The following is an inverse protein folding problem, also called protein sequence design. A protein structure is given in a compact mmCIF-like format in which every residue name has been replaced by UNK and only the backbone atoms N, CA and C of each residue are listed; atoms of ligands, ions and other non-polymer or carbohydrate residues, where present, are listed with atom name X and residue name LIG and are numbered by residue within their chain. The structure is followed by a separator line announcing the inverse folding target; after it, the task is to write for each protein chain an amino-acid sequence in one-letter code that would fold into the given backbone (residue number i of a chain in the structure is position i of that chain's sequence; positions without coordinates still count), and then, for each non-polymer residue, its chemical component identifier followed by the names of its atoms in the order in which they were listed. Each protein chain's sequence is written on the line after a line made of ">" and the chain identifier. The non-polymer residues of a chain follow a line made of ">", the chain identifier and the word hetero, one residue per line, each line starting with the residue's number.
data_IF_028917217003
#
_entry.id   IF_028917217003
#
_cell.length_a   1.000
_cell.length_b   1.000
_cell.length_c   1.000
_cell.angle_alpha   90.00
_cell.angle_beta   90.00
_cell.angle_gamma   90.00
#
_symmetry.space_group_name_H-M   'P 1'
#
loop_
_entity.id
_entity.type
_entity.pdbx_description
1 polymer ?
#
# COMPACT_ATOMS: atom_id res chain seq x y z
N UNK A 1 -11.90 -2.47 -33.66
CA UNK A 1 -10.75 -1.45 -33.16
C UNK A 1 -9.42 -2.10 -32.55
N UNK A 2 -9.33 -3.12 -32.06
CA UNK A 2 -8.39 -3.92 -31.44
C UNK A 2 -7.76 -4.51 -32.82
N UNK A 3 -7.86 -4.49 -34.03
CA UNK A 3 -7.24 -4.71 -34.69
C UNK A 3 -6.02 -4.06 -35.17
N UNK A 4 -6.67 -2.45 -35.11
CA UNK A 4 -5.78 -1.41 -35.04
C UNK A 4 -4.94 -0.88 -34.00
N UNK A 5 -5.03 -1.83 -33.22
CA UNK A 5 -4.21 -1.63 -32.25
C UNK A 5 -3.02 -2.46 -31.90
N UNK A 6 -3.42 -3.41 -32.36
CA UNK A 6 -2.48 -4.63 -32.68
C UNK A 6 -1.59 -4.78 -33.87
N UNK A 7 -2.00 -3.55 -34.62
CA UNK A 7 -0.81 -3.15 -35.72
C UNK A 7 -0.02 -2.10 -35.21
N UNK A 8 0.14 -2.03 -33.83
CA UNK A 8 1.16 -0.52 -33.18
C UNK A 8 2.86 -1.63 -32.89
N UNK A 9 2.58 -2.38 -32.61
CA UNK A 9 3.66 -3.37 -32.08
C UNK A 9 3.52 -4.58 -32.48
N UNK A 10 4.30 -5.00 -32.82
CA UNK A 10 4.56 -6.55 -33.22
C UNK A 10 4.83 -7.90 -32.17
N UNK A 11 5.02 -7.28 -30.92
CA UNK A 11 5.69 -8.17 -29.88
C UNK A 11 4.15 -8.17 -28.73
N UNK A 12 3.56 -6.78 -29.04
CA UNK A 12 2.13 -6.81 -28.70
C UNK A 12 1.04 -6.95 -28.47
N UNK A 13 0.63 -7.81 -28.53
CA UNK A 13 -0.65 -8.46 -29.15
C UNK A 13 -1.90 -8.55 -27.83
N UNK A 14 -3.03 -7.56 -28.42
CA UNK A 14 -3.89 -7.72 -27.34
C UNK A 14 -5.47 -8.76 -27.84
N UNK A 15 -5.29 -9.70 -26.79
CA UNK A 15 -6.67 -10.94 -27.34
C UNK A 15 -7.77 -9.97 -27.08
N UNK A 16 -9.30 -10.19 -27.53
CA UNK A 16 -10.26 -9.96 -26.81
C UNK A 16 -10.61 -11.51 -26.90
N UNK A 17 -11.75 -11.20 -25.47
CA UNK A 17 -12.64 -12.16 -24.87
C UNK A 17 -14.25 -11.04 -24.52
N UNK A 18 -15.32 -11.66 -25.33
CA UNK A 18 -16.56 -10.83 -25.07
C UNK A 18 -17.43 -12.45 -24.65
N UNK A 19 -17.78 -11.69 -23.42
CA UNK A 19 -18.21 -12.89 -22.41
C UNK A 19 -18.76 -12.34 -21.50
N UNK A 20 -19.71 -13.23 -20.58
CA UNK A 20 -20.63 -12.62 -19.56
C UNK A 20 -19.50 -12.48 -18.72
N UNK A 21 -18.16 -12.60 -18.58
CA UNK A 21 -17.51 -12.50 -17.42
C UNK A 21 -15.52 -11.79 -18.37
N UNK A 22 -15.69 -10.84 -17.36
CA UNK A 22 -13.95 -10.76 -18.28
C UNK A 22 -13.10 -10.11 -16.88
N UNK A 23 -11.41 -11.19 -17.21
CA UNK A 23 -9.87 -11.00 -15.97
C UNK A 23 -9.63 -9.59 -16.23
N UNK A 24 -9.56 -8.85 -15.40
CA UNK A 24 -8.71 -7.52 -15.83
C UNK A 24 -7.69 -7.17 -14.48
N UNK A 25 -6.82 -7.53 -14.39
CA UNK A 25 -5.50 -7.53 -13.51
C UNK A 25 -5.81 -8.57 -12.53
N UNK A 26 -5.95 -7.85 -11.16
CA UNK A 26 -7.14 -8.41 -9.89
C UNK A 26 -8.38 -8.48 -9.89
N UNK A 27 -8.91 -8.45 -10.68
CA UNK A 27 -9.96 -8.32 -10.73
C UNK A 27 -10.87 -9.10 -11.72
N UNK A 28 -11.70 -10.24 -11.39
CA UNK A 28 -12.92 -10.78 -11.94
C UNK A 28 -14.00 -10.17 -12.28
N UNK A 29 -14.71 -9.98 -13.24
CA UNK A 29 -15.76 -9.15 -13.46
C UNK A 29 -16.70 -9.71 -13.94
N UNK A 30 -18.09 -10.15 -13.35
CA UNK A 30 -19.43 -11.03 -14.20
C UNK A 30 -20.53 -10.27 -14.17
N UNK A 31 -20.81 -9.46 -15.21
CA UNK A 31 -22.05 -9.57 -15.37
C UNK A 31 -23.56 -10.48 -15.54
N UNK A 32 -24.25 -9.70 -14.10
CA UNK A 32 -25.56 -10.61 -13.79
C UNK A 32 -26.61 -9.52 -14.48
N UNK A 33 -27.50 -10.21 -15.63
CA UNK A 33 -28.47 -9.65 -15.77
C UNK A 33 -28.13 -8.05 -15.67
N UNK A 34 -27.31 -7.82 -16.77
CA UNK A 34 -27.18 -5.89 -16.03
C UNK A 34 -26.17 -5.14 -15.24
N UNK A 35 -25.96 -6.38 -14.26
CA UNK A 35 -25.38 -5.79 -13.14
C UNK A 35 -24.17 -6.37 -12.97
N UNK A 36 -22.74 -5.37 -12.67
CA UNK A 36 -21.48 -5.86 -12.43
C UNK A 36 -21.45 -6.32 -11.19
N UNK A 37 -21.10 -7.66 -10.85
CA UNK A 37 -20.24 -8.26 -9.78
C UNK A 37 -18.81 -7.97 -10.37
N UNK A 38 -18.16 -8.20 -8.83
CA UNK A 38 -16.69 -8.17 -8.57
C UNK A 38 -15.78 -9.03 -7.98
N UNK A 39 -15.12 -10.13 -7.83
CA UNK A 39 -15.08 -10.50 -7.23
C UNK A 39 -13.08 -10.65 -7.24
N UNK A 40 -12.24 -11.32 -6.51
CA UNK A 40 -10.78 -11.12 -6.67
C UNK A 40 -10.24 -12.37 -7.57
N UNK A 41 -9.28 -12.02 -8.69
CA UNK A 41 -9.06 -12.50 -9.72
C UNK A 41 -7.56 -12.93 -9.19
N UNK A 42 -7.41 -14.40 -9.56
CA UNK A 42 -6.23 -14.89 -8.99
C UNK A 42 -6.18 -15.90 -10.57
N UNK A 43 -5.01 -15.86 -11.11
CA UNK A 43 -4.01 -16.42 -11.90
C UNK A 43 -4.33 -18.06 -11.74
N UNK A 44 -4.33 -18.88 -13.14
CA UNK A 44 -4.24 -20.40 -12.22
C UNK A 44 -2.92 -21.12 -11.82
N UNK A 45 -1.99 -20.31 -11.95
CA UNK A 45 -0.63 -20.50 -11.92
C UNK A 45 -0.32 -19.78 -10.17
N UNK A 46 -1.43 -19.43 -9.54
CA UNK A 46 -0.96 -18.58 -8.40
C UNK A 46 -1.42 -19.63 -7.36
N UNK A 47 0.09 -19.45 -6.42
CA UNK A 47 0.21 -20.50 -4.97
C UNK A 47 0.06 -19.07 -3.98
N UNK A 48 -0.41 -19.79 -2.82
CA UNK A 48 -0.58 -19.05 -1.45
C UNK A 48 0.46 -18.90 -0.79
N UNK A 49 1.73 -18.72 -1.45
CA UNK A 49 3.08 -18.13 -1.11
C UNK A 49 3.24 -16.46 -0.79
N UNK A 50 2.81 -16.51 0.87
CA UNK A 50 2.86 -14.82 1.45
C UNK A 50 4.69 -15.19 1.81
N UNK A 51 5.56 -14.25 2.03
CA UNK A 51 6.42 -14.00 3.02
C UNK A 51 6.44 -15.05 4.10
N UNK A 52 7.05 -16.08 4.49
CA UNK A 52 6.76 -16.60 5.70
C UNK A 52 7.38 -15.97 6.90
N UNK A 53 6.59 -16.30 7.81
CA UNK A 53 6.44 -15.50 9.00
C UNK A 53 7.52 -15.72 10.25
N UNK A 54 8.71 -16.72 9.29
CA UNK A 54 9.92 -16.69 10.20
C UNK A 54 11.12 -16.01 9.20
N UNK A 55 10.83 -15.37 8.14
CA UNK A 55 11.81 -14.70 7.66
C UNK A 55 12.32 -13.56 8.61
N UNK A 56 13.64 -13.12 8.31
CA UNK A 56 14.63 -12.28 8.66
C UNK A 56 13.91 -10.87 8.31
N UNK A 57 12.53 -10.52 8.34
CA UNK A 57 12.39 -9.24 7.77
C UNK A 57 11.47 -8.63 8.63
N UNK A 58 11.11 -7.54 8.73
CA UNK A 58 11.03 -6.30 9.63
C UNK A 58 9.42 -6.97 9.93
N UNK A 59 8.57 -6.22 10.81
CA UNK A 59 7.40 -7.35 11.38
C UNK A 59 6.07 -6.54 10.31
N UNK A 60 6.67 -5.25 10.03
CA UNK A 60 5.63 -4.16 9.26
C UNK A 60 5.53 -4.57 7.92
N UNK A 61 6.75 -5.13 7.70
CA UNK A 61 6.66 -6.26 6.52
C UNK A 61 5.54 -7.40 6.39
N UNK A 62 5.28 -7.88 7.18
CA UNK A 62 4.76 -8.86 7.45
C UNK A 62 2.78 -8.67 7.84
N UNK A 63 2.90 -7.43 8.24
CA UNK A 63 1.74 -6.49 8.76
C UNK A 63 1.23 -5.97 7.42
N UNK A 64 1.68 -5.14 6.76
CA UNK A 64 1.42 -4.63 5.27
C UNK A 64 0.87 -5.93 4.12
N UNK A 65 1.11 -7.29 4.26
CA UNK A 65 0.72 -8.36 3.44
C UNK A 65 -0.37 -8.40 4.23
N UNK A 66 -1.00 -8.37 4.97
CA UNK A 66 -2.17 -8.84 5.25
C UNK A 66 -3.42 -7.74 5.53
N UNK A 67 -2.80 -6.51 5.62
CA UNK A 67 -3.18 -4.92 5.24
C UNK A 67 -3.78 -5.22 3.71
N UNK A 68 -2.87 -5.29 2.78
CA UNK A 68 -3.16 -4.94 1.75
C UNK A 68 -4.22 -6.31 0.85
N UNK A 69 -3.98 -7.57 1.36
CA UNK A 69 -4.69 -8.33 0.85
C UNK A 69 -6.23 -7.99 1.49
N UNK A 70 -6.28 -8.10 2.37
CA UNK A 70 -7.78 -7.77 3.44
C UNK A 70 -8.30 -6.27 2.61
N UNK A 71 -7.84 -5.71 2.64
CA UNK A 71 -8.21 -3.95 1.77
C UNK A 71 -8.93 -4.27 0.69
N UNK A 72 -7.88 -5.45 -0.29
CA UNK A 72 -8.05 -5.61 -1.80
C UNK A 72 -9.69 -6.22 -1.78
N UNK A 73 -9.74 -7.54 -0.40
CA UNK A 73 -10.48 -8.45 -0.83
C UNK A 73 -11.99 -7.40 -0.46
N UNK A 74 -11.85 -6.13 0.52
CA UNK A 74 -13.09 -5.35 0.87
C UNK A 74 -13.26 -4.27 -0.70
N UNK A 75 -12.56 -3.93 -0.90
CA UNK A 75 -12.59 -2.97 -2.46
C UNK A 75 -12.95 -3.73 -3.47
N UNK A 76 -12.98 -5.43 -3.71
CA UNK A 76 -12.90 -5.95 -5.32
C UNK A 76 -13.94 -6.91 -5.17
N UNK A 77 -14.76 -7.60 -3.69
CA UNK A 77 -15.93 -8.30 -3.74
C UNK A 77 -16.70 -7.05 -4.17
N UNK A 78 -17.99 -7.50 -4.43
CA UNK A 78 -19.33 -6.63 -4.68
C UNK A 78 -19.95 -7.21 -3.57
N UNK A 79 -20.02 -8.46 -3.13
CA UNK A 79 -20.74 -9.60 -2.13
C UNK A 79 -20.20 -9.66 -1.00
N UNK A 80 -20.89 -9.13 0.32
CA UNK A 80 -20.74 -9.66 1.48
C UNK A 80 -19.97 -11.10 1.76
N UNK A 81 -20.46 -12.17 0.60
CA UNK A 81 -20.25 -13.18 0.68
C UNK A 81 -18.91 -14.02 -0.01
N UNK A 82 -18.62 -12.78 -1.11
CA UNK A 82 -17.44 -13.21 -1.57
C UNK A 82 -16.41 -12.87 -0.96
N UNK A 83 -16.59 -11.77 -0.07
CA UNK A 83 -15.35 -11.10 0.80
C UNK A 83 -15.17 -12.08 1.78
N UNK A 84 -15.84 -12.80 2.43
CA UNK A 84 -16.30 -13.91 3.16
C UNK A 84 -14.90 -14.60 3.26
N UNK A 85 -15.67 -15.32 1.85
CA UNK A 85 -14.61 -16.42 0.92
C UNK A 85 -13.14 -16.01 0.74
N UNK A 86 -13.02 -14.94 0.09
CA UNK A 86 -11.45 -14.26 -0.08
C UNK A 86 -10.71 -13.80 1.46
N UNK A 87 -11.64 -13.71 2.56
CA UNK A 87 -10.72 -13.68 3.83
C UNK A 87 -10.44 -15.15 4.26
N UNK A 88 -11.21 -16.04 3.65
CA UNK A 88 -10.66 -17.17 4.50
C UNK A 88 -9.41 -17.73 3.96
N UNK A 89 -9.71 -17.57 2.29
CA UNK A 89 -8.88 -18.38 1.55
C UNK A 89 -7.27 -17.20 1.78
N UNK A 90 -7.53 -16.01 2.26
CA UNK A 90 -6.47 -15.59 2.64
C UNK A 90 -5.58 -15.84 4.40
N UNK A 91 -6.81 -15.86 4.98
CA UNK A 91 -6.71 -16.81 6.32
C UNK A 91 -5.81 -17.80 5.96
N UNK A 92 -6.05 -18.91 5.50
CA UNK A 92 -5.50 -20.28 5.17
C UNK A 92 -4.16 -20.23 5.00
N UNK A 93 -3.86 -19.06 3.60
CA UNK A 93 -2.92 -19.00 2.79
C UNK A 93 -1.74 -18.63 3.77
N UNK A 94 -2.12 -17.38 4.97
CA UNK A 94 -1.05 -17.13 6.31
C UNK A 94 -0.92 -18.39 7.21
N UNK A 95 -1.65 -19.07 7.22
CA UNK A 95 -1.52 -19.99 8.21
C UNK A 95 -0.42 -21.44 6.94
N UNK A 96 -0.73 -21.42 6.26
CA UNK A 96 0.18 -22.32 5.36
C UNK A 96 1.58 -21.69 5.58
N UNK A 97 1.60 -20.37 5.37
CA UNK A 97 3.34 -19.40 5.69
C UNK A 97 3.97 -19.38 7.13
N UNK A 98 2.94 -20.09 8.17
CA UNK A 98 3.39 -20.32 9.49
C UNK A 98 2.98 -18.48 10.32
N UNK A 99 1.92 -18.15 9.84
CA UNK A 99 1.48 -17.11 10.65
C UNK A 99 0.92 -16.99 11.88
N UNK A 100 1.21 -16.71 13.07
CA UNK A 100 0.61 -17.08 14.37
C UNK A 100 -0.92 -16.87 14.35
N UNK A 101 -1.86 -17.83 14.67
CA UNK A 101 -3.26 -17.32 14.44
C UNK A 101 -4.08 -16.11 14.97
N UNK A 102 -3.58 -15.88 16.39
CA UNK A 102 -4.07 -15.14 17.32
C UNK A 102 -3.03 -13.40 16.56
N UNK A 103 -2.31 -13.78 15.31
CA UNK A 103 -1.46 -12.62 14.86
C UNK A 103 -2.60 -12.17 13.75
N UNK A 104 -2.83 -12.65 12.88
CA UNK A 104 -4.10 -12.75 12.28
C UNK A 104 -5.40 -12.35 12.06
N UNK A 105 -5.87 -12.87 13.30
CA UNK A 105 -7.03 -12.08 13.97
C UNK A 105 -6.97 -10.78 14.33
N UNK A 106 -5.58 -10.06 15.06
CA UNK A 106 -5.21 -9.20 15.53
C UNK A 106 -5.14 -7.72 14.23
N UNK A 107 -4.42 -8.38 13.35
CA UNK A 107 -4.66 -7.68 11.89
C UNK A 107 -5.50 -7.69 11.21
N UNK A 108 -6.50 -9.00 11.10
CA UNK A 108 -7.77 -8.46 10.65
C UNK A 108 -8.90 -7.10 11.33
N UNK A 109 -8.82 -7.17 12.42
CA UNK A 109 -9.35 -6.33 13.51
C UNK A 109 -8.73 -4.91 13.35
N UNK A 110 -7.32 -4.85 13.49
CA UNK A 110 -6.55 -3.59 13.22
C UNK A 110 -6.74 -2.61 11.60
N UNK A 111 -7.18 -3.78 10.50
CA UNK A 111 -7.55 -3.02 9.30
C UNK A 111 -8.96 -2.46 9.61
N UNK A 112 -9.97 -3.39 10.14
CA UNK A 112 -11.36 -2.55 10.18
C UNK A 112 -11.18 -1.29 11.07
N UNK A 113 -10.35 -1.39 12.27
CA UNK A 113 -10.42 -0.08 12.98
C UNK A 113 -9.00 1.12 11.91
N UNK A 114 -8.35 0.76 11.02
CA UNK A 114 -7.59 1.29 10.17
C UNK A 114 -8.66 2.05 9.12
N UNK A 115 -9.54 1.67 8.83
CA UNK A 115 -10.53 2.03 7.66
C UNK A 115 -11.66 2.60 8.33
N UNK A 116 -11.81 2.97 10.00
CA UNK A 116 -12.87 3.67 10.27
C UNK A 116 -13.83 3.20 10.26
N UNK A 117 -14.31 1.87 11.06
CA UNK A 117 -14.81 0.70 10.95
C UNK A 117 -14.73 0.09 12.12
N UNK A 118 -15.81 0.84 12.76
CA UNK A 118 -15.88 0.12 14.03
C UNK A 118 -16.75 -0.77 15.02
N UNK A 119 -17.28 -2.08 13.70
CA UNK A 119 -17.98 -2.64 13.58
C UNK A 119 -17.78 -4.15 13.04
N UNK A 120 -18.60 -5.23 12.97
CA UNK A 120 -18.03 -6.08 12.36
C UNK A 120 -18.48 -6.12 10.80
N UNK A 121 -17.84 -6.21 9.99
CA UNK A 121 -18.51 -6.20 8.36
C UNK A 121 -19.69 -7.22 8.32
N UNK A 122 -21.33 -7.34 8.03
CA UNK A 122 -22.34 -8.05 7.94
C UNK A 122 -23.28 -7.70 6.98
N UNK A 123 -23.36 -8.22 6.37
CA UNK A 123 -24.49 -8.89 5.25
C UNK A 123 -24.82 -7.16 4.96
N UNK A 124 -25.99 -6.85 6.22
CA UNK A 124 -26.43 -5.59 5.57
C UNK A 124 -24.95 -4.30 5.79
N UNK A 125 -24.33 -4.14 6.28
CA UNK A 125 -23.17 -2.76 6.42
C UNK A 125 -22.43 -3.20 5.25
N UNK A 126 -22.16 -4.10 4.63
CA UNK A 126 -20.70 -4.27 3.58
C UNK A 126 -20.70 -3.77 2.85
N UNK A 127 -22.07 -3.31 1.79
CA UNK A 127 -22.19 -2.55 0.90
C UNK A 127 -21.62 -0.97 1.36
N UNK A 128 -22.29 -0.34 2.11
CA UNK A 128 -22.03 1.46 2.50
C UNK A 128 -20.50 1.53 3.09
N UNK A 129 -19.79 0.38 3.57
CA UNK A 129 -18.37 0.63 3.77
C UNK A 129 -17.59 0.25 2.51
N UNK A 130 -17.89 -0.76 1.71
CA UNK A 130 -17.39 -1.02 0.74
C UNK A 130 -17.24 0.16 -0.13
N UNK A 131 -18.13 0.97 -0.21
CA UNK A 131 -18.70 2.49 -1.00
C UNK A 131 -17.90 3.53 -0.39
N UNK A 132 -17.90 3.54 0.49
CA UNK A 132 -16.78 4.49 1.44
C UNK A 132 -15.33 4.38 0.82
N UNK A 133 -15.11 3.01 1.00
CA UNK A 133 -13.66 2.75 0.90
C UNK A 133 -12.99 2.66 -1.13
N UNK A 134 -14.28 2.32 -1.76
CA UNK A 134 -13.79 2.92 -2.88
C UNK A 134 -13.79 4.43 -3.34
N UNK A 135 -14.79 5.12 -2.74
CA UNK A 135 -15.05 6.34 -3.31
C UNK A 135 -14.01 7.80 -2.22
N UNK A 136 -13.48 6.98 -1.21
CA UNK A 136 -12.15 7.77 -0.42
C UNK A 136 -11.75 8.89 -1.49
N UNK A 137 -11.71 10.07 -1.03
CA UNK A 137 -11.07 11.36 -1.87
C UNK A 137 -9.76 10.64 -2.19
N UNK A 138 -8.88 10.70 -3.62
CA UNK A 138 -7.25 11.12 -3.97
C UNK A 138 -6.77 11.88 -2.91
N UNK A 139 -5.93 11.57 -1.76
CA UNK A 139 -5.70 12.55 -1.24
C UNK A 139 -4.38 13.58 -2.21
N UNK A 140 -4.39 14.43 -2.79
CA UNK A 140 -3.82 15.83 -3.63
C UNK A 140 -2.70 15.52 -2.70
N UNK A 141 -1.66 15.58 -3.00
CA UNK A 141 -0.18 16.00 -1.99
C UNK A 141 -0.62 17.70 -2.20
N UNK A 142 -0.92 18.67 -1.16
CA UNK A 142 -0.90 19.80 -1.47
C UNK A 142 0.39 20.61 -1.49
N UNK A 143 0.25 21.30 -2.65
CA UNK A 143 1.56 22.05 -3.59
C UNK A 143 2.16 22.08 -2.49
N UNK A 144 3.76 22.42 -2.19
CA UNK A 144 4.30 22.82 -1.19
C UNK A 144 4.86 24.02 -2.33
N UNK A 145 4.41 25.25 -0.89
CA UNK A 145 4.70 26.62 -0.84
C UNK A 145 6.48 26.78 -0.68
N UNK A 146 7.25 27.22 -1.74
CA UNK A 146 8.62 27.34 -1.80
C UNK A 146 8.80 28.37 -1.18
N UNK A 147 7.95 29.51 -1.03
CA UNK A 147 8.40 30.81 -0.29
C UNK A 147 8.43 30.51 1.05
N UNK A 148 7.48 29.74 1.57
CA UNK A 148 7.32 29.47 3.02
C UNK A 148 8.10 27.90 3.13
N UNK A 149 8.32 27.35 2.52
CA UNK A 149 8.80 25.44 3.35
C UNK A 149 10.55 26.05 3.22
N UNK A 150 11.01 25.57 4.30
CA UNK A 150 12.25 25.23 4.14
C UNK A 150 12.66 23.72 4.92
N UNK A 151 13.11 22.65 3.93
CA UNK A 151 13.52 21.36 3.64
C UNK A 151 14.58 21.61 4.80
N UNK A 152 14.45 20.85 5.90
CA UNK A 152 15.36 20.38 7.04
C UNK A 152 15.68 18.93 6.33
N UNK A 153 16.87 18.17 5.82
CA UNK A 153 17.41 17.62 5.66
C UNK A 153 18.22 16.47 7.00
N UNK A 154 17.94 15.57 7.33
CA UNK A 154 18.96 15.18 8.75
C UNK A 154 19.11 13.29 8.24
N UNK A 155 20.25 12.75 8.34
CA UNK A 155 20.45 11.45 8.79
C UNK A 155 19.68 10.67 9.63
N UNK A 156 18.61 9.70 9.60
CA UNK A 156 18.03 8.97 10.41
C UNK A 156 18.77 7.75 10.88
N UNK A 157 19.02 7.60 12.62
CA UNK A 157 19.37 6.72 13.16
C UNK A 157 18.04 6.38 14.24
N UNK A 158 18.41 5.13 14.12
CA UNK A 158 17.47 4.43 15.20
C UNK A 158 17.15 5.23 16.46
N UNK A 159 17.82 5.99 17.18
CA UNK A 159 17.69 6.47 18.48
C UNK A 159 17.19 8.10 18.18
N UNK A 160 17.09 8.26 16.88
CA UNK A 160 16.35 9.80 16.43
C UNK A 160 14.88 9.47 15.37
N UNK A 161 14.33 8.25 16.36
CA UNK A 161 12.62 7.64 16.03
C UNK A 161 11.62 9.31 16.59
N UNK A 162 12.25 9.85 17.13
CA UNK A 162 11.45 10.88 17.93
C UNK A 162 12.05 12.30 17.55
N UNK A 163 12.91 12.15 16.81
CA UNK A 163 13.66 13.83 16.43
C UNK A 163 12.63 14.83 15.60
N UNK A 164 12.05 13.94 14.27
CA UNK A 164 10.98 14.81 14.31
C UNK A 164 9.94 15.42 14.99
N UNK A 165 9.40 15.31 15.90
CA UNK A 165 8.49 15.70 16.59
C UNK A 165 8.95 16.60 17.82
N UNK A 166 10.15 16.42 18.69
CA UNK A 166 11.28 17.06 19.15
C UNK A 166 11.81 18.46 18.79
N UNK A 167 12.14 18.47 16.98
CA UNK A 167 12.87 19.22 16.28
C UNK A 167 11.64 20.43 16.07
N UNK A 168 9.95 19.70 15.78
CA UNK A 168 9.21 21.11 16.07
C UNK A 168 9.15 21.78 16.58
N UNK A 169 9.08 21.15 18.12
CA UNK A 169 8.66 21.89 19.26
C UNK A 169 9.83 22.84 19.69
N UNK A 170 11.10 22.74 19.63
CA UNK A 170 12.41 23.15 19.33
C UNK A 170 12.06 24.17 18.30
N UNK A 171 11.59 24.21 17.11
CA UNK A 171 11.33 25.22 16.19
C UNK A 171 10.52 26.29 16.09
N UNK A 172 9.60 25.77 16.81
CA UNK A 172 8.32 26.43 17.56
C UNK A 172 8.94 27.55 19.04
N UNK A 173 9.45 26.88 19.79
CA UNK A 173 10.15 27.34 20.97
C UNK A 173 11.06 28.48 20.61
N UNK A 174 11.60 28.54 19.72
CA UNK A 174 12.73 29.28 19.29
C UNK A 174 12.52 30.75 18.16
N UNK A 175 11.40 29.84 17.14
CA UNK A 175 11.89 30.88 16.11
C UNK A 175 9.80 31.39 15.91
N UNK A 176 9.01 30.96 16.85
CA UNK A 176 7.31 31.47 17.02
C UNK A 176 7.86 33.16 16.71
N UNK A 177 8.43 33.61 17.45
CA UNK A 177 8.74 35.21 17.68
C UNK A 177 9.74 35.77 16.65
N UNK A 178 10.21 35.03 16.18
CA UNK A 178 11.36 35.49 14.91
C UNK A 178 10.54 36.08 13.64
N UNK A 179 11.76 36.74 12.98
CA UNK A 179 11.35 37.30 11.38
C UNK A 179 10.88 35.69 10.69
N UNK A 180 11.23 35.00 10.91
CA UNK A 180 11.40 33.80 10.06
C UNK A 180 10.43 32.30 10.85
N UNK A 181 8.93 33.31 11.25
CA UNK A 181 8.14 32.74 11.74
C UNK A 181 6.79 31.79 10.56
N UNK A 182 7.05 32.57 9.18
CA UNK A 182 6.04 31.93 8.36
C UNK A 182 6.87 31.37 7.49
N UNK A 183 8.10 30.57 8.19
CA UNK A 183 8.89 29.39 8.04
C UNK A 183 8.49 28.18 8.35
N UNK A 184 7.99 27.18 6.99
CA UNK A 184 7.68 26.05 7.84
C UNK A 184 8.63 25.23 7.56
N UNK A 185 9.17 24.82 8.48
CA UNK A 185 10.22 23.35 7.96
C UNK A 185 9.53 22.05 8.08
N UNK A 186 10.30 21.82 6.95
CA UNK A 186 9.84 20.20 6.40
C UNK A 186 10.90 19.03 6.73
N UNK A 187 10.94 18.44 7.19
CA UNK A 187 11.86 17.61 7.58
C UNK A 187 11.71 16.37 6.36
N UNK A 188 13.35 16.03 6.13
CA UNK A 188 13.73 15.24 5.16
C UNK A 188 14.41 14.23 5.47
N UNK A 189 14.56 12.67 5.58
CA UNK A 189 15.14 12.06 5.61
C UNK A 189 16.26 12.16 4.50
N UNK A 190 17.49 11.91 4.72
CA UNK A 190 18.64 11.82 3.51
C UNK A 190 18.85 10.27 3.81
N UNK A 191 18.57 9.65 2.68
CA UNK A 191 19.46 8.01 2.49
C UNK A 191 20.96 8.43 2.39
N UNK A 192 21.71 8.39 3.20
CA UNK A 192 23.72 8.19 2.76
C UNK A 192 23.74 7.24 2.28
N UNK A 193 23.39 7.17 1.37
CA UNK A 193 24.46 5.97 0.19
C UNK A 193 25.96 7.23 -0.24
N UNK A 194 25.71 8.27 0.61
CA UNK A 194 27.42 9.02 0.38
C UNK A 194 28.20 8.49 0.47
N UNK A 195 28.77 7.84 2.06
CA UNK A 195 29.62 7.10 2.37
C UNK A 195 29.89 5.84 1.51
N UNK A 196 29.11 5.51 1.31
CA UNK A 196 29.60 4.05 0.59
C UNK A 196 29.89 4.47 -1.15
N UNK A 197 29.08 5.43 -1.58
CA UNK A 197 29.71 6.37 -3.08
C UNK A 197 30.89 7.07 -2.72
N UNK A 198 31.03 7.31 -1.89
CA UNK A 198 32.63 7.91 -1.61
C UNK A 198 33.58 6.88 -1.66
N UNK A 199 33.22 5.70 -0.63
CA UNK A 199 34.14 4.84 -0.11
C UNK A 199 34.62 3.83 -1.82
N UNK A 200 33.60 3.59 -2.44
CA UNK A 200 33.71 3.01 -4.03
C UNK A 200 34.19 4.22 -4.93
N UNK A 201 34.24 5.44 -4.56
CA UNK A 201 34.79 6.28 -6.08
C UNK A 201 36.40 6.73 -5.62
N UNK A 202 37.04 6.09 -3.87
CA UNK A 202 38.28 5.77 -3.83
C UNK A 202 38.99 4.84 -3.63
N UNK A 203 38.15 3.84 -5.11
CA UNK A 203 38.94 2.93 -5.26
C UNK A 203 38.90 3.05 -7.19
N UNK A 204 40.02 3.83 -7.36
CA UNK A 204 40.14 4.23 -8.48
C UNK A 204 41.48 3.89 -9.02
N UNK A 205 42.05 2.72 -9.57
CA UNK A 205 42.98 2.26 -9.80
C UNK A 205 44.70 2.53 -9.50
N UNK A 206 45.21 1.91 -9.07
CA UNK A 206 46.77 1.59 -9.22
C UNK A 206 46.54 0.17 -9.38
N UNK A 207 46.79 0.45 -10.80
CA UNK A 207 47.20 -0.63 -11.92
C UNK A 207 48.61 -0.48 -11.88
N UNK A 208 49.71 -1.02 -11.69
CA UNK A 208 50.91 -1.45 -11.91
C UNK A 208 51.16 -3.19 -12.12
#
# INVERSE_FOLDING_TARGET
>A
QIDKWNHFDENIKLSENIGVTADFLDLHIENRDGELFTTVYQKPSYEPYYLPFSSIHPLHMKKNIIFTMLLRAIRYCSTFQDYLNERERLRMALLLNKYPNKFIDTQFIYILEKLNIKQLLTINNYAEYRHKIIDSPIKEKVPIDFGKTMFVHFTYCSNMRAFPGKFHVSWNKYFAESPINDIIPTLGTRNVNNLQRRLVHTRLYNSE
#
